data_IF_677824303366
#
_entry.id   IF_677824303366
#
_cell.length_a   1.000
_cell.length_b   1.000
_cell.length_c   1.000
_cell.angle_alpha   90.00
_cell.angle_beta   90.00
_cell.angle_gamma   90.00
#
_symmetry.space_group_name_H-M   'P 1'
#
loop_
_entity.id
_entity.type
_entity.pdbx_description
1 polymer ?
#
# COMPACT_ATOMS: atom_id res chain seq x y z
N UNK A 1 2.56 3.31 -17.57
CA UNK A 1 1.04 2.82 -16.72
C UNK A 1 0.94 1.20 -16.93
N UNK A 2 1.10 0.90 -15.75
CA UNK A 2 0.95 -0.51 -16.15
C UNK A 2 -0.42 -1.71 -16.06
N UNK A 3 -0.58 -2.07 -16.85
CA UNK A 3 -1.85 -3.04 -16.63
C UNK A 3 -1.83 -4.29 -16.88
N UNK A 4 -2.47 -4.72 -15.78
CA UNK A 4 -2.77 -6.01 -15.61
C UNK A 4 -3.93 -6.52 -16.70
N UNK A 5 -4.34 -8.25 -16.47
CA UNK A 5 -5.86 -9.20 -16.65
C UNK A 5 -6.04 -9.14 -15.63
N UNK A 6 -6.12 -8.88 -14.51
CA UNK A 6 -6.88 -8.62 -13.49
C UNK A 6 -6.56 -10.35 -13.03
N UNK A 7 -5.31 -11.10 -13.07
CA UNK A 7 -4.43 -12.27 -12.44
C UNK A 7 -2.70 -12.30 -12.30
N UNK A 8 -2.37 -11.45 -12.79
CA UNK A 8 -0.80 -10.40 -13.29
C UNK A 8 -0.69 -9.54 -11.46
N UNK A 9 0.47 -9.59 -11.27
CA UNK A 9 1.04 -8.94 -10.16
C UNK A 9 1.49 -7.40 -10.93
N UNK A 10 1.41 -6.02 -10.67
CA UNK A 10 1.89 -5.24 -10.76
C UNK A 10 3.41 -5.18 -10.98
N UNK A 11 3.31 -4.14 -10.23
CA UNK A 11 5.37 -4.32 -9.93
C UNK A 11 6.42 -5.23 -8.78
N UNK A 12 7.36 -5.47 -9.18
CA UNK A 12 7.94 -6.46 -8.43
C UNK A 12 9.36 -5.74 -7.93
N UNK A 13 9.82 -5.77 -7.13
CA UNK A 13 10.91 -4.60 -6.89
C UNK A 13 11.95 -5.72 -6.04
N UNK A 14 13.16 -6.30 -5.73
CA UNK A 14 13.53 -7.25 -4.88
C UNK A 14 15.13 -6.95 -5.53
N UNK A 15 15.87 -7.66 -4.36
CA UNK A 15 17.16 -7.50 -4.18
C UNK A 15 18.18 -5.86 -4.58
N UNK A 16 17.81 -5.12 -3.94
CA UNK A 16 18.23 -3.90 -3.99
C UNK A 16 17.91 -2.99 -5.25
N UNK A 17 16.84 -3.78 -5.96
CA UNK A 17 16.41 -2.73 -7.31
C UNK A 17 15.68 -1.58 -6.78
N UNK A 18 15.50 -0.36 -7.97
CA UNK A 18 15.50 0.60 -7.11
C UNK A 18 13.99 0.90 -8.91
N UNK A 19 12.82 1.44 -8.64
CA UNK A 19 11.73 1.84 -9.53
C UNK A 19 11.19 3.22 -9.02
N UNK A 20 10.91 4.45 -10.06
CA UNK A 20 10.21 5.25 -9.73
C UNK A 20 9.28 5.61 -10.98
N UNK A 21 8.35 5.84 -9.81
CA UNK A 21 6.94 5.95 -10.81
C UNK A 21 6.27 7.52 -10.66
N UNK A 22 6.39 7.93 -11.60
CA UNK A 22 5.47 9.40 -11.59
C UNK A 22 4.51 9.63 -12.39
N UNK A 23 3.35 10.04 -12.33
CA UNK A 23 1.99 10.55 -12.50
C UNK A 23 1.57 9.25 -13.40
N UNK A 24 1.70 7.93 -12.75
CA UNK A 24 1.78 6.89 -13.79
C UNK A 24 0.35 5.86 -12.62
N UNK A 25 -0.24 5.35 -12.98
CA UNK A 25 -1.57 3.85 -13.05
C UNK A 25 -1.03 2.44 -12.74
N UNK A 26 -1.03 1.94 -11.83
CA UNK A 26 -1.38 0.45 -11.87
C UNK A 26 -2.60 0.41 -12.04
N UNK A 27 -3.14 -0.33 -12.60
CA UNK A 27 -4.63 -1.16 -13.28
C UNK A 27 -4.88 -2.36 -13.15
N UNK A 28 -5.78 -2.91 -13.23
CA UNK A 28 -6.18 -4.57 -13.68
C UNK A 28 -5.18 -5.16 -13.28
N UNK A 29 -4.74 -5.43 -11.79
CA UNK A 29 -4.05 -6.27 -11.47
C UNK A 29 -4.41 -6.85 -10.30
N UNK A 30 -4.08 -8.42 -9.75
CA UNK A 30 -4.51 -9.01 -9.18
C UNK A 30 -3.57 -8.26 -7.67
N UNK A 31 -2.41 -8.25 -7.60
CA UNK A 31 -1.46 -7.95 -6.53
C UNK A 31 -0.45 -6.77 -7.12
N UNK A 32 -0.58 -5.73 -6.46
CA UNK A 32 -0.29 -4.11 -6.87
C UNK A 32 1.61 -4.21 -7.20
N UNK A 33 1.91 -4.06 -5.85
CA UNK A 33 2.85 -4.13 -5.45
C UNK A 33 3.83 -4.78 -4.70
N UNK A 34 4.47 -5.32 -4.86
CA UNK A 34 5.65 -6.30 -3.92
C UNK A 34 7.06 -5.63 -3.75
N UNK A 35 7.54 -5.66 -2.73
CA UNK A 35 9.27 -4.82 -2.54
C UNK A 35 9.65 -6.21 -1.86
N UNK A 36 10.87 -6.90 -1.65
CA UNK A 36 11.58 -7.84 -1.46
C UNK A 36 12.98 -7.21 -0.84
N UNK A 37 13.39 -6.49 0.07
CA UNK A 37 14.60 -5.88 0.20
C UNK A 37 14.92 -4.71 -1.10
N UNK A 38 13.78 -4.00 -2.00
CA UNK A 38 14.06 -3.13 -3.23
C UNK A 38 13.50 -2.00 -2.75
N UNK A 39 13.93 -0.93 -3.76
CA UNK A 39 12.91 0.64 -3.40
C UNK A 39 12.16 0.83 -4.26
N UNK A 40 10.91 1.45 -4.33
CA UNK A 40 10.18 1.72 -4.77
C UNK A 40 9.39 3.41 -4.58
N UNK A 41 9.67 3.93 -4.93
CA UNK A 41 8.86 5.78 -5.24
C UNK A 41 8.00 6.01 -5.92
N UNK A 42 6.65 6.44 -5.56
CA UNK A 42 5.37 6.55 -6.46
C UNK A 42 4.79 7.80 -6.07
N UNK A 43 4.88 9.04 -6.65
CA UNK A 43 4.33 10.25 -7.12
C UNK A 43 3.05 10.28 -7.50
N UNK A 44 2.35 11.20 -7.29
CA UNK A 44 1.12 11.40 -7.63
C UNK A 44 0.06 10.72 -8.92
N UNK A 45 -0.04 9.09 -8.14
CA UNK A 45 -0.33 8.49 -9.20
C UNK A 45 -1.58 7.92 -8.78
N UNK A 46 -2.27 6.34 -9.03
CA UNK A 46 -3.73 5.29 -8.09
C UNK A 46 -3.23 4.08 -8.94
N UNK A 47 -3.32 3.38 -7.32
CA UNK A 47 -3.51 1.84 -7.81
C UNK A 47 -4.85 1.65 -8.03
N UNK A 48 -4.87 0.49 -8.33
CA UNK A 48 -6.23 -0.13 -8.25
C UNK A 48 -6.19 -1.58 -9.02
N UNK A 49 -6.67 -2.53 -7.56
CA UNK A 49 -5.98 -3.62 -7.85
C UNK A 49 -7.33 -4.84 -7.06
N UNK A 50 -7.03 -6.06 -7.24
CA UNK A 50 -8.44 -6.59 -7.45
C UNK A 50 -8.01 -7.80 -6.09
N UNK A 51 -7.11 -7.97 -5.82
CA UNK A 51 -6.33 -9.14 -4.81
C UNK A 51 -6.40 -8.90 -3.36
N UNK A 52 -5.54 -9.53 -3.03
CA UNK A 52 -5.15 -9.64 -1.49
C UNK A 52 -4.48 -8.28 -1.38
N UNK A 53 -4.00 -7.21 -1.79
CA UNK A 53 -3.29 -6.39 -1.48
C UNK A 53 -2.48 -5.47 -2.73
N UNK A 54 -2.66 -4.02 -2.22
CA UNK A 54 -2.23 -2.89 -3.13
C UNK A 54 -0.36 -2.79 -2.85
N UNK A 55 -0.02 -3.00 -1.99
CA UNK A 55 1.18 -2.99 -1.25
C UNK A 55 1.43 -3.81 -0.78
N UNK A 56 2.80 -4.64 -0.51
CA UNK A 56 3.26 -5.61 0.06
C UNK A 56 4.94 -5.76 0.13
N UNK A 57 5.42 -5.43 1.31
CA UNK A 57 6.64 -4.92 1.23
C UNK A 57 7.42 -5.70 2.45
N UNK A 58 7.81 -6.67 2.31
CA UNK A 58 9.36 -7.28 3.51
C UNK A 58 10.41 -7.15 3.18
N UNK A 59 11.32 -6.12 4.25
CA UNK A 59 12.24 -5.11 4.02
C UNK A 59 12.05 -3.80 2.99
N UNK A 60 13.27 -3.11 2.63
CA UNK A 60 13.28 -2.30 1.77
C UNK A 60 12.81 -1.09 1.66
N UNK A 61 12.62 -0.05 0.74
CA UNK A 61 12.22 1.16 1.52
C UNK A 61 10.75 1.72 -0.11
N UNK A 62 9.74 2.13 0.79
CA UNK A 62 8.92 2.83 -0.17
C UNK A 62 8.79 4.30 0.11
N UNK A 63 8.40 5.06 -0.94
CA UNK A 63 7.93 6.10 -0.47
C UNK A 63 6.39 6.21 -1.67
N UNK A 64 5.37 6.79 -0.63
CA UNK A 64 3.94 6.95 -1.70
C UNK A 64 3.93 8.41 -1.46
N UNK A 65 3.87 9.34 -2.39
CA UNK A 65 3.41 10.81 -2.03
C UNK A 65 1.88 11.08 -3.06
N UNK A 66 1.13 11.64 -2.54
CA UNK A 66 -0.09 12.21 -3.33
C UNK A 66 -0.73 10.64 -4.04
N UNK A 67 -1.11 9.82 -3.51
CA UNK A 67 -1.73 7.88 -4.69
C UNK A 67 -2.67 7.83 -3.73
N UNK A 68 -3.61 7.67 -4.34
CA UNK A 68 -4.76 7.07 -4.52
C UNK A 68 -4.68 5.54 -4.81
N UNK A 69 -5.35 4.89 -3.86
CA UNK A 69 -5.40 3.93 -3.24
C UNK A 69 -6.82 3.36 -3.71
N UNK A 70 -7.49 2.22 -4.44
CA UNK A 70 -8.72 1.69 -4.65
C UNK A 70 -8.46 0.04 -4.86
N UNK A 71 -9.53 -0.49 -3.93
CA UNK A 71 -9.21 -2.24 -4.67
C UNK A 71 -10.64 -2.53 -5.31
N UNK A 72 -10.86 -2.90 -6.26
CA UNK A 72 -11.95 -4.15 -6.57
C UNK A 72 -12.42 -5.54 -6.06
N UNK A 73 -11.76 -6.17 -4.83
CA UNK A 73 -11.79 -7.07 -4.73
C UNK A 73 -12.86 -7.38 -3.62
N UNK A 74 -13.56 -8.50 -3.74
CA UNK A 74 -14.69 -8.76 -3.05
C UNK A 74 -14.28 -9.55 -1.98
N UNK A 75 -12.85 -10.21 -1.56
CA UNK A 75 -12.40 -11.03 -0.74
C UNK A 75 -11.60 -9.65 0.64
N UNK A 76 -11.12 -10.34 1.28
CA UNK A 76 -10.42 -9.99 2.14
C UNK A 76 -8.95 -9.43 1.56
N UNK A 77 -9.13 -7.97 1.97
CA UNK A 77 -7.77 -7.42 1.02
C UNK A 77 -7.31 -6.40 1.90
N UNK A 78 -5.92 -6.33 1.77
CA UNK A 78 -5.22 -5.12 2.55
C UNK A 78 -4.13 -4.37 1.93
N UNK A 79 -4.79 -3.35 1.91
CA UNK A 79 -4.27 -1.81 1.01
C UNK A 79 -2.80 -2.19 0.88
N UNK A 80 -2.35 -2.02 2.62
CA UNK A 80 -1.10 -2.04 2.57
C UNK A 80 -0.71 -2.86 3.65
N UNK A 81 0.72 -3.34 2.99
CA UNK A 81 1.26 -4.42 4.77
C UNK A 81 2.91 -4.20 4.30
N UNK A 82 3.44 -3.82 5.42
CA UNK A 82 4.76 -3.35 6.21
C UNK A 82 5.26 -4.26 6.86
N UNK A 83 5.80 -5.53 7.07
CA UNK A 83 6.29 -6.69 7.45
C UNK A 83 7.84 -6.39 6.93
N UNK A 84 8.14 -6.82 8.94
CA UNK A 84 9.71 -7.23 9.04
C UNK A 84 10.54 -5.81 9.28
N UNK A 85 11.78 -6.14 10.23
CA UNK A 85 12.41 -5.10 10.63
C UNK A 85 12.86 -4.16 9.49
N UNK A 86 13.38 -4.49 8.72
CA UNK A 86 13.65 -3.66 7.35
C UNK A 86 12.90 -2.91 7.15
N UNK A 87 11.88 -3.13 6.38
CA UNK A 87 10.37 -2.96 5.72
C UNK A 87 9.99 -1.13 6.51
N UNK A 88 10.71 -0.02 5.71
CA UNK A 88 10.24 1.00 5.70
C UNK A 88 9.08 1.83 4.69
N UNK A 89 8.18 2.35 4.95
CA UNK A 89 7.30 2.84 4.99
C UNK A 89 6.96 4.36 4.87
N UNK A 90 7.43 5.61 3.83
CA UNK A 90 7.01 6.76 4.36
C UNK A 90 4.99 7.12 3.23
N UNK A 91 4.09 7.46 4.03
CA UNK A 91 2.99 7.59 2.76
C UNK A 91 2.85 9.26 3.23
N UNK A 92 2.80 9.88 2.20
CA UNK A 92 2.53 11.47 2.46
C UNK A 92 1.44 11.57 1.10
N UNK A 93 0.07 12.43 2.30
CA UNK A 93 -1.07 12.72 1.11
C UNK A 93 -1.85 11.03 0.32
N UNK A 94 -1.40 10.15 1.01
CA UNK A 94 -2.05 8.76 0.84
C UNK A 94 -3.74 8.72 0.69
N UNK A 95 -4.63 8.49 0.09
CA UNK A 95 -6.03 8.19 -0.13
C UNK A 95 -6.21 6.72 -0.24
N UNK A 96 -6.41 6.43 0.59
CA UNK A 96 -6.79 4.58 0.68
C UNK A 96 -8.35 4.98 0.46
N UNK A 97 -9.00 4.25 -0.62
CA UNK A 97 -10.95 3.89 -0.61
C UNK A 97 -10.86 2.73 -0.49
N UNK A 98 -11.23 1.87 0.22
CA UNK A 98 -11.42 0.65 0.38
C UNK A 98 -13.07 0.76 0.03
N UNK A 99 -14.05 -1.02 -0.11
CA UNK A 99 -14.79 -0.71 -0.90
C UNK A 99 -16.56 -0.94 -0.44
N UNK A 100 -16.28 -0.70 0.94
CA UNK A 100 -17.74 -0.70 1.85
C UNK A 100 -18.63 -2.24 1.94
N UNK A 101 -17.17 -3.07 1.62
CA UNK A 101 -17.89 -4.43 2.11
C UNK A 101 -17.38 -4.91 3.15
N UNK A 102 -16.76 -4.04 4.11
CA UNK A 102 -17.02 -5.08 5.36
C UNK A 102 -15.62 -6.04 5.41
N UNK A 103 -14.88 -6.55 3.51
CA UNK A 103 -13.64 -7.37 4.23
C UNK A 103 -12.23 -6.62 3.64
N UNK A 104 -12.39 -5.16 3.29
CA UNK A 104 -11.42 -4.15 3.19
C UNK A 104 -10.43 -3.75 4.08
N UNK A 105 -9.32 -3.89 4.46
CA UNK A 105 -8.33 -3.70 5.56
C UNK A 105 -7.59 -2.44 5.17
N UNK A 106 -7.29 -1.65 5.98
CA UNK A 106 -6.62 -0.25 5.48
C UNK A 106 -4.78 -0.75 5.42
N UNK A 107 -4.20 -0.63 6.56
CA UNK A 107 -2.83 -0.38 6.92
C UNK A 107 -2.34 -1.58 7.84
N UNK A 108 -1.96 -2.53 7.43
CA UNK A 108 -1.47 -2.87 8.34
C UNK A 108 0.23 -3.19 8.47
N UNK A 109 0.83 -2.80 9.82
CA UNK A 109 2.25 -2.66 10.24
C UNK A 109 2.78 -3.46 11.30
N UNK A 110 3.51 -4.65 11.18
CA UNK A 110 3.72 -5.85 11.96
C UNK A 110 5.55 -6.27 11.65
N UNK A 111 5.16 -7.17 12.54
CA UNK A 111 7.03 -7.90 12.75
C UNK A 111 7.91 -6.46 12.92
N UNK A 112 7.81 -5.33 13.57
CA UNK A 112 9.13 -4.64 13.38
C UNK A 112 9.24 -3.59 12.60
N UNK A 113 8.36 -4.02 11.04
CA UNK A 113 8.03 -2.84 10.54
C UNK A 113 7.92 -1.56 10.80
N UNK A 114 8.18 -0.47 9.85
CA UNK A 114 8.36 0.61 10.15
C UNK A 114 7.44 1.41 9.25
N UNK A 115 6.90 2.83 9.94
CA UNK A 115 5.81 3.32 8.80
C UNK A 115 5.38 4.95 9.47
N UNK A 116 5.86 5.87 8.66
CA UNK A 116 5.20 7.32 8.81
C UNK A 116 3.85 7.65 7.73
N UNK A 117 2.83 7.96 8.26
CA UNK A 117 1.82 7.98 7.82
C UNK A 117 1.38 9.71 7.90
N UNK A 118 1.52 10.51 6.95
CA UNK A 118 1.55 12.39 7.29
C UNK A 118 0.29 12.54 6.38
N UNK A 119 -0.40 12.55 6.67
CA UNK A 119 -1.79 13.52 5.71
C UNK A 119 -2.56 12.20 4.92
N UNK A 120 -2.45 11.04 6.09
CA UNK A 120 -3.00 9.97 5.01
C UNK A 120 -4.47 9.57 5.13
N UNK A 121 -5.47 9.54 4.20
CA UNK A 121 -6.76 9.18 3.86
C UNK A 121 -7.51 7.76 4.36
N UNK A 122 -7.70 6.84 5.53
CA UNK A 122 -8.39 5.32 5.62
C UNK A 122 -9.91 6.04 5.62
N UNK A 123 -10.49 5.33 4.36
CA UNK A 123 -12.16 5.14 4.25
C UNK A 123 -12.38 3.94 3.46
N UNK A 124 -13.81 3.88 4.25
CA UNK A 124 -14.75 2.52 3.27
C UNK A 124 -13.66 1.20 4.01
N UNK A 125 -12.97 0.88 4.61
CA UNK A 125 -12.17 -0.30 5.66
C UNK A 125 -12.83 -0.54 6.49
N UNK A 126 -12.53 -2.14 6.68
CA UNK A 126 -13.42 -2.58 8.34
C UNK A 126 -12.48 -2.32 9.39
N UNK A 127 -11.03 -2.00 9.26
CA UNK A 127 -9.44 -1.54 10.23
C UNK A 127 -9.13 -0.17 9.26
N UNK A 128 -8.47 0.37 10.12
CA UNK A 128 -8.34 1.58 9.12
C UNK A 128 -6.66 1.36 9.43
N UNK A 129 -5.78 1.47 10.25
CA UNK A 129 -4.29 0.86 10.95
C UNK A 129 -4.32 0.12 11.90
N UNK A 130 -3.47 -1.16 11.40
CA UNK A 130 -3.39 -2.55 12.37
C UNK A 130 -2.15 -2.10 12.59
N UNK A 131 -1.38 -2.30 14.13
CA UNK A 131 -0.20 -1.86 14.19
C UNK A 131 0.25 -3.20 15.43
N UNK A 132 1.17 -4.03 15.09
CA UNK A 132 1.90 -5.52 15.65
C UNK A 132 3.21 -5.62 15.85
N UNK A 133 3.61 -4.97 17.12
CA UNK A 133 4.89 -5.43 17.45
C UNK A 133 5.74 -4.25 16.36
N UNK A 134 5.51 -3.50 15.90
CA UNK A 134 6.28 -2.76 14.91
C UNK A 134 5.94 -1.16 15.44
N UNK A 135 6.50 -0.20 14.87
CA UNK A 135 6.47 1.30 15.04
C UNK A 135 5.65 2.09 13.87
N UNK A 136 4.84 3.29 14.30
CA UNK A 136 4.25 3.90 13.15
C UNK A 136 4.39 5.32 13.92
N UNK A 137 4.37 6.50 12.89
CA UNK A 137 4.52 7.61 13.43
C UNK A 137 2.96 8.13 12.13
N UNK A 138 2.06 8.90 12.99
CA UNK A 138 0.99 9.47 12.37
C UNK A 138 0.58 10.71 12.60
N UNK A 139 0.86 11.95 11.70
CA UNK A 139 0.77 12.98 11.23
C UNK A 139 -0.53 13.55 10.36
N UNK A 140 -1.39 14.16 11.06
CA UNK A 140 -2.72 14.86 10.63
C UNK A 140 -3.58 13.66 9.38
N UNK A 141 -3.68 12.58 10.05
CA UNK A 141 -3.97 11.43 9.48
C UNK A 141 -5.82 11.66 9.83
N UNK A 142 -6.35 11.07 9.09
CA UNK A 142 -7.71 10.45 9.09
C UNK A 142 -8.51 9.53 8.43
N UNK A 143 -8.75 8.68 9.51
CA UNK A 143 -10.18 7.39 9.48
C UNK A 143 -11.45 7.29 9.46
N UNK A 144 -12.03 7.27 8.74
CA UNK A 144 -13.64 6.99 8.52
C UNK A 144 -13.84 5.61 8.55
N UNK A 145 -14.59 4.89 9.12
CA UNK A 145 -15.28 3.48 9.44
C UNK A 145 -16.42 3.54 8.66
#
# INVERSE_FOLDING_TARGET
MVIGNNKTQGVHVTDGGYVMLDYSHITGVKEAITIQDGSLWMKNGVINFGGEYGLKMKGGRVLLSNVQMNSTSNNNTEFIMVEEKSAKLKAVGVIINGNDTGKAQGIKIANGGRAWLIGTNVKKVSTGVAVQNAQVTMISCVSIF
#
